data_IF_711173661439
#
_entry.id   IF_711173661439
#
_cell.length_a   1.000
_cell.length_b   1.000
_cell.length_c   1.000
_cell.angle_alpha   90.00
_cell.angle_beta   90.00
_cell.angle_gamma   90.00
#
_symmetry.space_group_name_H-M   'P 1'
#
loop_
_entity.id
_entity.type
_entity.pdbx_description
1 polymer ?
#
# COMPACT_ATOMS: atom_id res chain seq x y z
N UNK A 1 30.22 21.82 -20.44
CA UNK A 1 30.14 20.74 -18.95
C UNK A 1 28.54 20.99 -18.78
N UNK A 2 28.04 19.80 -18.93
CA UNK A 2 26.37 19.49 -18.81
C UNK A 2 25.88 19.60 -16.97
N UNK A 3 25.05 20.34 -16.59
CA UNK A 3 24.56 19.96 -15.69
C UNK A 3 23.53 18.78 -15.77
N UNK A 4 23.26 17.70 -14.81
CA UNK A 4 22.16 16.77 -14.42
C UNK A 4 21.64 16.24 -13.57
N UNK A 5 20.45 16.22 -13.40
CA UNK A 5 19.56 16.54 -11.69
C UNK A 5 18.71 15.45 -11.97
N UNK A 6 18.27 14.92 -10.82
CA UNK A 6 17.62 13.53 -10.94
C UNK A 6 15.99 14.14 -9.87
N UNK A 7 15.25 14.14 -10.51
CA UNK A 7 14.16 14.34 -9.65
C UNK A 7 13.17 12.71 -9.91
N UNK A 8 12.21 12.73 -8.44
CA UNK A 8 11.10 11.48 -8.59
C UNK A 8 9.91 12.52 -7.52
N UNK A 9 8.85 12.09 -8.07
CA UNK A 9 7.83 12.91 -7.22
C UNK A 9 8.16 13.97 -6.83
N UNK A 10 8.56 15.06 -7.68
CA UNK A 10 8.54 16.14 -7.09
C UNK A 10 9.90 16.65 -6.43
N UNK A 11 10.74 15.99 -6.07
CA UNK A 11 11.89 16.16 -5.16
C UNK A 11 13.21 15.41 -5.99
N UNK A 12 14.11 16.60 -5.63
CA UNK A 12 15.50 16.19 -6.25
C UNK A 12 16.02 15.06 -4.93
N UNK A 13 16.70 14.48 -6.23
CA UNK A 13 17.62 13.21 -5.50
C UNK A 13 18.47 13.11 -5.78
N UNK A 14 20.02 12.27 -5.09
CA UNK A 14 21.28 11.92 -5.92
C UNK A 14 20.82 10.48 -5.94
N UNK A 15 21.43 10.36 -7.54
CA UNK A 15 21.70 9.28 -7.84
C UNK A 15 21.68 7.65 -6.88
N UNK A 16 22.68 8.10 -5.84
CA UNK A 16 22.50 6.71 -4.88
C UNK A 16 21.67 6.55 -4.45
N UNK A 17 20.43 7.18 -3.96
CA UNK A 17 19.46 7.51 -3.25
C UNK A 17 17.85 7.15 -4.44
N UNK A 18 17.95 7.38 -5.31
CA UNK A 18 17.19 6.55 -6.41
C UNK A 18 16.06 5.68 -5.83
N UNK A 19 17.20 4.08 -5.64
CA UNK A 19 16.83 2.90 -5.17
C UNK A 19 15.64 3.44 -4.55
N UNK A 20 16.00 3.59 -3.00
CA UNK A 20 14.96 3.75 -2.11
C UNK A 20 13.80 5.03 -2.18
N UNK A 21 14.65 5.74 -2.46
CA UNK A 21 13.07 6.63 -2.91
C UNK A 21 11.87 6.01 -3.80
N UNK A 22 12.76 5.37 -5.04
CA UNK A 22 11.66 4.38 -5.51
C UNK A 22 10.74 3.16 -5.36
N UNK A 23 11.54 2.43 -4.17
CA UNK A 23 10.92 1.61 -3.56
C UNK A 23 10.21 2.15 -2.30
N UNK A 24 10.35 3.21 -1.81
CA UNK A 24 9.35 3.72 -1.10
C UNK A 24 8.35 4.33 -1.86
N UNK A 25 8.15 4.79 -2.72
CA UNK A 25 7.08 5.52 -3.86
C UNK A 25 6.58 4.03 -4.04
N UNK A 26 6.74 2.56 -4.43
CA UNK A 26 6.08 1.80 -4.64
C UNK A 26 5.09 1.09 -3.33
N UNK A 27 5.77 1.01 -2.15
CA UNK A 27 5.02 0.76 -0.89
C UNK A 27 3.64 1.60 -0.84
N UNK A 28 4.28 3.41 -1.09
CA UNK A 28 3.02 4.25 -0.81
C UNK A 28 2.10 4.00 -1.66
N UNK A 29 2.35 3.61 -3.15
CA UNK A 29 1.24 3.41 -4.17
C UNK A 29 0.54 1.95 -3.70
N UNK A 30 1.23 0.90 -3.20
CA UNK A 30 0.52 -0.16 -2.45
C UNK A 30 -0.78 0.37 -1.71
N UNK A 31 -0.27 1.02 -0.40
CA UNK A 31 -0.82 1.34 0.54
C UNK A 31 -2.25 2.19 0.01
N UNK A 32 -2.24 2.92 -0.71
CA UNK A 32 -3.08 4.06 -1.48
C UNK A 32 -4.11 2.99 -1.97
N UNK A 33 -3.55 2.29 -3.50
CA UNK A 33 -4.21 1.18 -3.87
C UNK A 33 -4.84 0.12 -2.91
N UNK A 34 -4.58 -0.10 -1.66
CA UNK A 34 -5.22 -1.02 -0.74
C UNK A 34 -6.35 0.42 -0.12
N UNK A 35 -6.09 1.25 0.78
CA UNK A 35 -6.93 2.17 1.05
C UNK A 35 -8.42 2.87 0.06
N UNK A 36 -7.97 2.86 -1.42
CA UNK A 36 -9.01 3.08 -2.13
C UNK A 36 -10.08 1.80 -2.28
N UNK A 37 -9.20 0.51 -2.41
CA UNK A 37 -9.89 -0.53 -2.75
C UNK A 37 -11.17 -0.61 -1.16
N UNK A 38 -10.62 -0.73 0.00
CA UNK A 38 -11.47 -1.47 1.28
C UNK A 38 -11.30 -0.42 2.23
N UNK A 39 -11.02 1.46 2.12
CA UNK A 39 -10.84 1.98 3.10
C UNK A 39 -12.39 2.44 3.41
N UNK A 40 -13.56 2.40 2.41
CA UNK A 40 -14.75 2.43 2.76
C UNK A 40 -15.48 1.52 3.64
N UNK A 41 -14.99 0.00 3.58
CA UNK A 41 -15.37 -0.77 4.19
C UNK A 41 -15.88 -0.82 5.51
N UNK A 42 -16.86 -0.84 5.74
CA UNK A 42 -17.60 -0.71 7.28
C UNK A 42 -18.73 -2.19 7.56
N UNK A 43 -18.31 -2.49 8.67
CA UNK A 43 -19.21 -3.72 9.56
C UNK A 43 -20.33 -2.96 9.96
N UNK A 44 -21.46 -3.60 9.04
CA UNK A 44 -23.16 -3.12 9.42
C UNK A 44 -23.67 -2.82 10.56
N UNK A 45 -23.46 -3.80 11.76
CA UNK A 45 -23.75 -3.85 12.71
C UNK A 45 -22.96 -2.97 13.57
N UNK A 46 -21.24 -2.90 13.71
CA UNK A 46 -20.97 -2.11 14.67
C UNK A 46 -20.19 -1.33 13.94
N UNK A 47 -20.13 -0.69 12.79
CA UNK A 47 -19.59 0.68 12.37
C UNK A 47 -18.05 0.27 11.94
N UNK A 48 -17.51 -1.33 12.24
CA UNK A 48 -16.03 -0.82 12.78
C UNK A 48 -15.09 -1.14 11.21
N UNK A 49 -14.06 -0.67 10.87
CA UNK A 49 -13.14 -0.94 9.43
C UNK A 49 -12.00 -2.12 10.23
N UNK A 50 -12.59 -3.05 9.00
CA UNK A 50 -10.98 -3.88 8.79
C UNK A 50 -9.90 -3.28 8.86
N UNK A 51 -8.72 -4.04 9.55
CA UNK A 51 -7.63 -3.68 9.82
C UNK A 51 -6.47 -4.59 9.14
N UNK A 52 -5.61 -3.67 8.03
CA UNK A 52 -4.74 -4.72 7.19
C UNK A 52 -3.37 -4.68 8.13
N UNK A 53 -2.50 -5.89 7.73
CA UNK A 53 -1.14 -5.22 8.10
C UNK A 53 -0.93 -6.65 6.78
N UNK A 54 0.43 -5.41 5.99
CA UNK A 54 1.31 -6.06 4.85
C UNK A 54 2.57 -6.52 5.36
N UNK A 55 3.05 -7.62 5.28
CA UNK A 55 4.08 -8.12 5.68
C UNK A 55 5.03 -8.69 4.42
N UNK A 56 6.43 -8.55 4.53
CA UNK A 56 6.87 -9.55 3.87
C UNK A 56 8.44 -8.64 3.62
N UNK A 57 9.40 -9.66 3.00
CA UNK A 57 10.63 -9.05 3.11
C UNK A 57 11.00 -8.26 2.25
N UNK A 58 10.46 -8.27 0.91
CA UNK A 58 10.72 -7.65 -0.32
C UNK A 58 9.00 -6.92 -1.28
N UNK A 59 9.29 -6.31 -2.07
CA UNK A 59 7.89 -5.65 -3.03
C UNK A 59 7.34 -7.74 -3.59
N UNK A 60 8.39 -8.30 -3.88
CA UNK A 60 8.14 -9.84 -4.57
C UNK A 60 7.30 -10.77 -3.63
N UNK A 61 7.50 -10.45 -2.08
CA UNK A 61 7.32 -11.36 -1.10
C UNK A 61 6.04 -10.71 -0.55
N UNK A 62 5.02 -10.06 -0.23
CA UNK A 62 4.22 -9.47 0.50
C UNK A 62 2.82 -10.34 0.46
N UNK A 63 2.29 -10.37 1.69
CA UNK A 63 1.20 -11.07 1.77
C UNK A 63 0.60 -9.90 2.57
N UNK A 64 -0.90 -9.91 2.42
CA UNK A 64 -1.76 -9.22 3.44
C UNK A 64 -2.68 -9.89 4.29
N UNK A 65 -2.42 -9.65 5.32
CA UNK A 65 -3.45 -9.99 6.87
C UNK A 65 -4.22 -9.00 6.94
N UNK A 66 -5.89 -9.62 7.54
CA UNK A 66 -7.04 -9.01 7.63
C UNK A 66 -7.50 -9.41 8.82
N UNK A 67 -8.03 -8.34 9.66
CA UNK A 67 -8.26 -8.67 11.07
C UNK A 67 -9.94 -8.09 11.22
N UNK A 68 -10.99 -8.30 11.67
CA UNK A 68 -11.86 -8.28 12.11
C UNK A 68 -12.89 -8.89 11.83
N UNK A 69 -14.15 -8.23 11.87
CA UNK A 69 -15.45 -9.57 11.37
C UNK A 69 -15.60 -10.46 10.68
N UNK A 70 -16.17 -11.90 10.59
CA UNK A 70 -16.27 -12.38 9.89
C UNK A 70 -16.81 -11.56 8.28
N UNK A 71 -18.00 -10.77 8.30
CA UNK A 71 -18.44 -10.27 7.31
C UNK A 71 -17.14 -9.28 6.50
N UNK A 72 -16.41 -8.56 7.55
CA UNK A 72 -15.44 -7.64 7.23
C UNK A 72 -14.70 -8.62 6.57
N UNK A 73 -14.14 -9.52 6.96
CA UNK A 73 -12.57 -10.38 6.27
C UNK A 73 -13.04 -10.44 4.82
N UNK A 74 -14.55 -11.59 4.24
CA UNK A 74 -14.71 -11.92 3.37
C UNK A 74 -15.30 -10.69 2.36
N UNK A 75 -15.63 -9.19 2.59
CA UNK A 75 -15.86 -8.30 1.94
C UNK A 75 -14.24 -7.65 1.48
N UNK A 76 -13.84 -7.94 2.37
CA UNK A 76 -12.25 -7.58 2.20
C UNK A 76 -11.77 -7.99 0.68
N UNK A 77 -11.66 -9.66 0.83
CA UNK A 77 -11.09 -9.84 -0.09
C UNK A 77 -11.62 -10.32 -1.22
N UNK A 78 -13.24 -9.89 -1.27
CA UNK A 78 -14.17 -10.26 -2.61
C UNK A 78 -13.50 -8.58 -3.23
N UNK A 79 -13.19 -7.36 -2.77
CA UNK A 79 -12.75 -6.29 -2.81
C UNK A 79 -11.03 -6.30 -3.84
N UNK A 80 -10.82 -7.12 -3.02
CA UNK A 80 -9.04 -7.74 -3.40
C UNK A 80 -8.85 -8.65 -4.85
N UNK A 81 -9.94 -9.33 -4.74
CA UNK A 81 -10.12 -10.00 -5.19
C UNK A 81 -9.21 -11.68 -5.27
N UNK A 82 -9.57 -12.16 -3.82
CA UNK A 82 -8.37 -13.14 -3.40
C UNK A 82 -9.56 -14.00 -2.13
#
# INVERSE_FOLDING_TARGET
>A
MIEVTFEINGRKVRPGEIGDVLKQAMFEEIRDDLVRKVGSIRDPETGERPKLRVKGRNLQNLSIEVEGSPHLIEEVKRRLGT
#
